data_IF_299777563280
#
_entry.id   IF_299777563280
#
_cell.length_a   1.000
_cell.length_b   1.000
_cell.length_c   1.000
_cell.angle_alpha   90.00
_cell.angle_beta   90.00
_cell.angle_gamma   90.00
#
_symmetry.space_group_name_H-M   'P 1'
#
loop_
_entity.id
_entity.type
_entity.pdbx_description
1 polymer ?
#
# COMPACT_ATOMS: atom_id res chain seq x y z
N UNK A 1 52.77 -2.20 3.19
CA UNK A 1 52.08 -1.19 2.70
C UNK A 1 51.19 -1.59 1.62
N UNK A 2 50.25 -2.08 1.40
CA UNK A 2 49.35 -2.48 0.10
C UNK A 2 48.04 -1.32 0.32
N UNK A 3 47.63 -0.42 -0.79
CA UNK A 3 47.10 -0.14 -0.93
C UNK A 3 45.68 -0.68 -1.71
N UNK A 4 44.58 -0.69 -0.82
CA UNK A 4 43.23 -0.65 -1.06
C UNK A 4 42.36 -0.10 -2.19
N UNK A 5 42.52 -1.21 -3.22
CA UNK A 5 41.76 -0.44 -4.83
C UNK A 5 40.32 -0.22 -4.58
N UNK A 6 39.46 0.83 -4.52
CA UNK A 6 38.15 1.24 -4.32
C UNK A 6 37.32 0.12 -5.38
N UNK A 7 36.50 -0.29 -4.56
CA UNK A 7 35.05 -1.09 -5.62
C UNK A 7 34.37 0.08 -6.21
N UNK A 8 34.66 -0.02 -7.50
CA UNK A 8 33.44 0.15 -8.38
C UNK A 8 32.00 -0.27 -8.01
N UNK A 9 31.14 0.83 -7.58
CA UNK A 9 30.05 0.61 -7.38
C UNK A 9 29.17 0.51 -8.78
N UNK A 10 28.78 -1.01 -9.13
CA UNK A 10 27.89 -1.04 -10.45
C UNK A 10 26.81 -0.20 -10.42
N UNK A 11 26.50 1.33 -11.15
CA UNK A 11 25.88 1.56 -11.91
C UNK A 11 24.76 0.69 -12.63
N UNK A 12 23.75 0.08 -11.94
CA UNK A 12 22.96 -1.05 -12.72
C UNK A 12 21.79 -0.57 -13.12
N UNK A 13 21.79 -0.05 -14.41
CA UNK A 13 20.56 0.39 -15.03
C UNK A 13 19.30 0.76 -14.73
N UNK A 14 19.46 2.43 -14.32
CA UNK A 14 18.29 3.08 -14.02
C UNK A 14 17.70 4.04 -15.10
N UNK A 15 18.26 4.10 -16.22
CA UNK A 15 18.14 4.88 -17.25
C UNK A 15 16.78 4.99 -17.42
N UNK A 16 15.68 4.21 -17.47
CA UNK A 16 14.20 3.90 -18.06
C UNK A 16 13.07 4.59 -16.29
N UNK A 17 12.90 4.84 -15.46
CA UNK A 17 12.36 5.67 -14.89
C UNK A 17 13.06 6.70 -14.73
N UNK A 18 12.46 7.40 -16.68
CA UNK A 18 12.29 8.62 -16.70
C UNK A 18 11.80 10.00 -15.74
N UNK A 19 12.69 10.90 -15.07
CA UNK A 19 12.45 11.50 -14.79
C UNK A 19 11.10 12.66 -14.94
N UNK A 20 10.33 11.94 -13.56
CA UNK A 20 8.98 13.00 -13.21
C UNK A 20 9.44 14.64 -12.75
N UNK A 21 10.75 14.48 -13.20
CA UNK A 21 11.65 16.04 -12.67
C UNK A 21 11.71 17.31 -13.45
N UNK A 22 10.93 17.19 -14.32
CA UNK A 22 10.95 18.52 -15.58
C UNK A 22 10.07 19.06 -15.63
N UNK A 23 8.88 19.07 -15.27
CA UNK A 23 7.34 20.34 -15.30
C UNK A 23 7.59 21.19 -13.97
N UNK A 24 7.52 22.36 -14.00
CA UNK A 24 7.42 23.19 -12.92
C UNK A 24 5.62 22.88 -12.10
N UNK A 25 5.85 23.47 -10.82
CA UNK A 25 4.46 23.82 -10.15
C UNK A 25 3.35 24.44 -10.66
N UNK A 26 2.44 23.98 -11.03
CA UNK A 26 1.14 24.61 -11.69
C UNK A 26 0.99 26.12 -10.86
N UNK A 27 0.86 27.68 -11.46
CA UNK A 27 0.76 28.35 -10.86
C UNK A 27 -0.67 28.19 -9.72
N UNK A 28 -0.74 28.82 -8.75
CA UNK A 28 -2.41 29.30 -7.63
C UNK A 28 -3.50 28.94 -8.66
N UNK A 29 -3.51 29.88 -9.42
CA UNK A 29 -4.55 30.26 -10.39
C UNK A 29 -4.59 29.36 -11.24
N UNK A 30 -4.00 28.58 -11.79
CA UNK A 30 -3.70 27.93 -12.39
C UNK A 30 -4.56 26.46 -12.10
N UNK A 31 -3.47 25.98 -10.80
CA UNK A 31 -4.25 24.89 -9.90
C UNK A 31 -5.73 25.16 -9.82
N UNK A 32 -6.46 26.41 -9.16
CA UNK A 32 -7.86 26.12 -9.28
C UNK A 32 -8.53 26.09 -10.26
N UNK A 33 -8.36 26.38 -11.25
CA UNK A 33 -9.21 26.60 -12.34
C UNK A 33 -9.08 25.12 -12.91
N UNK A 34 -7.82 24.13 -12.66
CA UNK A 34 -7.51 22.67 -13.37
C UNK A 34 -8.49 22.06 -12.17
N UNK A 35 -8.83 22.46 -11.15
CA UNK A 35 -9.51 21.93 -10.22
C UNK A 35 -11.29 21.97 -10.39
N UNK A 36 -11.18 23.41 -10.71
CA UNK A 36 -13.15 23.67 -10.95
C UNK A 36 -12.98 22.63 -11.72
N UNK A 37 -12.28 23.08 -13.02
CA UNK A 37 -12.55 21.77 -14.15
C UNK A 37 -12.93 20.73 -14.09
N UNK A 38 -12.14 19.82 -13.61
CA UNK A 38 -12.07 18.76 -12.60
C UNK A 38 -13.63 18.66 -12.03
N UNK A 39 -13.91 19.32 -11.16
CA UNK A 39 -15.14 18.90 -10.23
C UNK A 39 -16.16 19.23 -11.55
N UNK A 40 -16.36 20.34 -12.65
CA UNK A 40 -17.38 20.49 -13.41
C UNK A 40 -17.49 18.99 -14.13
N UNK A 41 -16.49 18.27 -14.56
CA UNK A 41 -16.31 17.29 -15.28
C UNK A 41 -16.91 15.96 -14.27
N UNK A 42 -16.67 15.82 -13.31
CA UNK A 42 -17.00 14.80 -12.32
C UNK A 42 -18.49 15.13 -12.39
N UNK A 43 -19.38 16.16 -11.87
CA UNK A 43 -20.41 16.46 -11.43
C UNK A 43 -21.98 15.87 -12.67
N UNK A 44 -20.56 16.69 -14.26
CA UNK A 44 -21.60 16.26 -15.28
C UNK A 44 -21.80 14.58 -15.50
N UNK A 45 -20.52 13.65 -14.97
CA UNK A 45 -20.41 12.45 -15.28
C UNK A 45 -21.45 11.72 -14.02
N UNK A 46 -21.04 11.82 -13.48
CA UNK A 46 -22.31 11.88 -11.73
C UNK A 46 -23.50 12.02 -12.40
N UNK A 47 -23.88 12.98 -12.88
CA UNK A 47 -25.16 13.01 -13.41
C UNK A 47 -25.81 12.15 -14.62
N UNK A 48 -25.21 11.12 -15.59
CA UNK A 48 -25.69 10.18 -15.74
C UNK A 48 -25.70 8.61 -14.99
N UNK A 49 -26.59 8.33 -15.55
CA UNK A 49 -27.33 6.97 -14.43
C UNK A 49 -25.93 5.83 -14.76
N UNK A 50 -24.98 5.55 -15.50
CA UNK A 50 -24.30 5.16 -15.87
C UNK A 50 -22.97 4.88 -14.80
N UNK A 51 -23.26 5.55 -13.59
CA UNK A 51 -21.65 5.77 -12.52
C UNK A 51 -21.32 4.53 -11.59
N UNK A 52 -22.52 3.64 -11.51
CA UNK A 52 -22.64 2.47 -10.59
C UNK A 52 -22.48 0.99 -11.17
N UNK A 53 -22.16 1.19 -12.47
CA UNK A 53 -22.44 -0.44 -13.12
C UNK A 53 -21.39 -1.15 -13.07
N UNK A 54 -20.21 -0.54 -12.07
CA UNK A 54 -19.33 -1.79 -11.61
C UNK A 54 -19.29 -1.71 -10.24
N UNK A 55 -20.29 -1.91 -9.51
CA UNK A 55 -20.14 -2.10 -7.81
C UNK A 55 -19.15 -0.83 -7.32
N UNK A 56 -18.66 -0.09 -7.87
CA UNK A 56 -18.06 1.24 -6.97
C UNK A 56 -18.34 2.74 -8.13
N UNK A 57 -18.02 3.44 -7.58
CA UNK A 57 -18.30 4.91 -8.14
C UNK A 57 -17.04 5.57 -9.00
N UNK A 58 -16.80 5.33 -9.82
CA UNK A 58 -15.80 6.02 -10.72
C UNK A 58 -15.69 7.72 -10.51
N UNK A 59 -16.71 8.27 -10.67
CA UNK A 59 -16.47 9.13 -10.14
C UNK A 59 -16.03 10.03 -9.10
N UNK A 60 -16.67 8.95 -7.97
CA UNK A 60 -15.86 9.48 -6.39
C UNK A 60 -14.29 9.16 -6.09
N UNK A 61 -13.65 7.88 -7.30
CA UNK A 61 -12.83 7.19 -7.12
C UNK A 61 -11.54 8.01 -7.58
N UNK A 62 -12.09 8.85 -9.14
CA UNK A 62 -11.26 10.20 -9.32
C UNK A 62 -11.72 11.33 -8.65
N UNK A 63 -12.59 11.53 -7.97
CA UNK A 63 -12.56 12.88 -7.24
C UNK A 63 -11.26 12.86 -6.11
N UNK A 64 -11.29 11.35 -5.43
CA UNK A 64 -10.76 11.35 -4.11
C UNK A 64 -9.40 11.19 -4.10
N UNK A 65 -8.90 10.24 -5.45
CA UNK A 65 -7.58 10.21 -5.84
C UNK A 65 -6.99 11.58 -5.95
N UNK A 66 -7.80 12.65 -6.49
CA UNK A 66 -7.25 14.06 -6.43
C UNK A 66 -7.29 14.61 -4.66
N UNK A 67 -8.41 14.96 -4.66
CA UNK A 67 -8.38 15.45 -2.76
C UNK A 67 -7.57 14.79 -1.85
N UNK A 68 -7.36 13.61 -1.80
CA UNK A 68 -5.98 12.68 -0.82
C UNK A 68 -4.67 12.50 -1.18
N UNK A 69 -4.59 12.90 -2.56
CA UNK A 69 -3.04 12.90 -2.86
C UNK A 69 -2.65 14.37 -1.72
N UNK A 70 -1.07 13.96 -1.32
CA UNK A 70 -0.81 14.48 -0.13
C UNK A 70 -0.21 16.00 -0.34
N UNK A 71 0.52 16.11 -1.56
CA UNK A 71 1.10 17.47 -1.81
C UNK A 71 0.57 18.38 -2.88
N UNK A 72 0.19 19.42 -2.98
CA UNK A 72 0.11 20.43 -3.95
C UNK A 72 1.01 19.50 -5.32
N UNK A 73 2.27 19.57 -5.21
CA UNK A 73 2.56 19.25 -6.56
C UNK A 73 2.15 17.45 -7.04
N UNK A 74 1.94 16.83 -6.15
CA UNK A 74 1.02 15.53 -6.00
C UNK A 74 -0.46 15.93 -7.28
N UNK A 75 -0.68 17.06 -6.33
CA UNK A 75 -2.20 17.19 -6.97
C UNK A 75 -1.94 17.91 -8.40
N UNK A 76 -0.61 18.56 -8.86
CA UNK A 76 -0.54 19.22 -10.36
C UNK A 76 -0.39 18.07 -10.50
N UNK A 77 0.43 17.18 -10.36
CA UNK A 77 0.79 15.65 -11.52
C UNK A 77 -0.38 14.96 -11.76
N UNK A 78 -1.53 14.94 -10.66
CA UNK A 78 -2.52 14.88 -10.89
C UNK A 78 -3.72 14.95 -12.02
N UNK A 79 -3.58 16.30 -11.84
CA UNK A 79 -4.30 17.74 -12.57
C UNK A 79 -4.09 17.19 -13.92
N UNK A 80 -2.26 17.20 -14.39
CA UNK A 80 -2.20 17.03 -15.54
C UNK A 80 -1.80 15.46 -16.13
N UNK A 81 -1.80 14.55 -15.62
CA UNK A 81 -2.44 13.13 -15.76
C UNK A 81 -3.92 12.76 -16.31
N UNK A 82 -4.61 13.92 -15.84
CA UNK A 82 -5.98 13.70 -15.79
C UNK A 82 -6.45 14.40 -17.27
N UNK A 83 -5.80 15.94 -17.29
CA UNK A 83 -6.31 16.60 -18.70
C UNK A 83 -5.77 16.05 -19.67
N UNK A 84 -4.46 15.52 -19.52
CA UNK A 84 -3.52 14.98 -20.43
C UNK A 84 -4.24 13.76 -21.30
N UNK A 85 -5.12 12.96 -20.46
CA UNK A 85 -6.35 12.18 -21.14
C UNK A 85 -7.60 13.16 -21.75
N UNK A 86 -7.76 13.98 -21.41
CA UNK A 86 -9.25 14.45 -21.63
C UNK A 86 -9.63 15.71 -23.26
N UNK A 87 -10.45 15.24 -23.67
CA UNK A 87 -10.32 16.19 -24.83
C UNK A 87 -10.83 17.77 -24.76
N UNK A 88 -10.25 18.12 -23.57
CA UNK A 88 -10.31 19.40 -22.78
C UNK A 88 -9.02 19.65 -22.35
N UNK A 89 -8.62 20.80 -22.27
CA UNK A 89 -7.54 21.72 -21.54
C UNK A 89 -7.57 21.78 -20.55
N UNK A 90 -6.11 21.66 -19.42
CA UNK A 90 -6.34 21.78 -17.87
C UNK A 90 -6.61 23.79 -17.98
N UNK A 91 -6.07 24.05 -18.81
CA UNK A 91 -5.93 26.17 -18.30
C UNK A 91 -6.50 26.68 -19.35
N UNK A 92 -7.47 26.57 -20.18
CA UNK A 92 -8.66 27.50 -20.56
C UNK A 92 -9.35 27.68 -20.14
N UNK A 93 -9.44 29.24 -20.45
CA UNK A 93 -10.33 30.48 -19.60
C UNK A 93 -11.91 30.07 -19.60
N UNK A 94 -12.61 29.65 -20.86
CA UNK A 94 -13.78 28.95 -21.00
C UNK A 94 -14.20 27.86 -20.11
N UNK A 95 -15.66 27.95 -19.81
CA UNK A 95 -16.31 26.55 -19.66
C UNK A 95 -16.05 25.77 -20.00
N UNK A 96 -16.76 24.39 -19.81
CA UNK A 96 -16.76 22.95 -20.54
C UNK A 96 -18.16 23.33 -20.65
N UNK A 97 -18.33 23.38 -22.14
CA UNK A 97 -19.75 23.35 -23.24
C UNK A 97 -20.12 21.77 -22.91
N UNK A 98 -20.73 21.44 -21.84
CA UNK A 98 -21.54 20.28 -21.84
C UNK A 98 -22.90 20.20 -22.89
N UNK A 99 -23.31 21.14 -23.32
CA UNK A 99 -24.31 20.64 -24.28
C UNK A 99 -24.17 20.80 -25.51
N UNK A 100 -22.70 20.45 -26.20
CA UNK A 100 -22.29 19.49 -27.02
C UNK A 100 -22.31 18.24 -27.11
N UNK A 101 -23.35 17.54 -27.39
CA UNK A 101 -23.30 16.37 -26.99
C UNK A 101 -22.15 15.25 -27.54
N UNK A 102 -21.27 15.47 -28.64
CA UNK A 102 -20.04 15.02 -29.14
C UNK A 102 -18.80 14.95 -28.15
N UNK A 103 -18.68 15.86 -27.31
CA UNK A 103 -18.02 17.00 -26.54
C UNK A 103 -18.32 16.32 -25.34
N UNK A 104 -19.50 16.57 -25.02
CA UNK A 104 -19.54 15.49 -23.63
C UNK A 104 -19.66 13.88 -23.93
N UNK A 105 -19.88 13.38 -24.74
CA UNK A 105 -19.55 11.97 -24.78
C UNK A 105 -18.37 11.39 -24.78
N UNK A 106 -17.33 12.50 -25.51
CA UNK A 106 -15.74 12.19 -25.62
C UNK A 106 -15.39 12.22 -23.85
N UNK A 107 -15.95 13.00 -23.17
CA UNK A 107 -15.50 13.46 -22.17
C UNK A 107 -15.83 11.90 -21.20
N UNK A 108 -17.19 12.09 -21.24
CA UNK A 108 -17.58 10.72 -20.61
C UNK A 108 -16.71 9.18 -20.63
N UNK A 109 -16.27 9.26 -22.39
CA UNK A 109 -15.25 8.18 -22.39
C UNK A 109 -14.12 8.19 -21.85
N UNK A 110 -13.52 9.32 -22.00
CA UNK A 110 -11.97 9.93 -21.63
C UNK A 110 -12.10 9.22 -19.89
N UNK A 111 -13.08 9.82 -19.44
CA UNK A 111 -13.22 9.81 -17.86
C UNK A 111 -13.14 8.44 -17.35
N UNK A 112 -14.19 7.44 -18.45
CA UNK A 112 -14.14 6.23 -17.69
C UNK A 112 -13.09 5.58 -17.53
N UNK A 113 -12.39 5.66 -18.92
CA UNK A 113 -10.96 4.93 -19.20
C UNK A 113 -10.06 5.31 -18.12
N UNK A 114 -9.70 6.57 -17.82
CA UNK A 114 -8.99 7.45 -16.85
C UNK A 114 -9.26 6.47 -15.21
N UNK A 115 -10.44 6.35 -14.79
CA UNK A 115 -10.85 5.72 -13.93
C UNK A 115 -10.48 4.32 -14.19
N UNK A 116 -10.97 3.41 -15.03
CA UNK A 116 -10.46 2.34 -15.43
C UNK A 116 -8.83 2.09 -15.22
N UNK A 117 -8.33 2.89 -15.73
CA UNK A 117 -6.72 2.92 -15.46
C UNK A 117 -6.20 2.76 -14.47
N UNK A 118 -6.60 4.04 -13.55
CA UNK A 118 -6.54 3.72 -11.50
C UNK A 118 -6.89 2.72 -11.24
N UNK A 119 -8.18 2.37 -11.64
CA UNK A 119 -8.64 0.76 -11.00
C UNK A 119 -7.85 -0.24 -11.12
N UNK A 120 -7.18 -0.36 -11.94
CA UNK A 120 -6.92 -1.43 -13.06
C UNK A 120 -5.17 -2.01 -12.63
N UNK A 121 -4.82 -0.55 -13.01
CA UNK A 121 -3.45 -0.63 -12.93
C UNK A 121 -2.76 -0.42 -11.75
N UNK A 122 -3.53 -0.01 -10.08
CA UNK A 122 -3.08 -0.10 -9.31
C UNK A 122 -3.92 0.12 -7.98
N UNK A 123 -5.00 0.11 -8.21
CA UNK A 123 -6.21 0.08 -6.51
C UNK A 123 -6.43 -1.57 -6.42
N UNK A 124 -6.54 -2.12 -7.70
CA UNK A 124 -6.88 -3.65 -7.89
C UNK A 124 -6.07 -4.59 -7.13
N UNK A 125 -4.53 -4.11 -8.25
CA UNK A 125 -3.60 -5.41 -7.60
C UNK A 125 -2.74 -4.63 -6.54
N UNK A 126 -2.40 -3.42 -5.93
CA UNK A 126 -2.51 -2.98 -4.96
C UNK A 126 -3.12 -3.85 -3.47
N UNK A 127 -4.16 -3.74 -3.71
CA UNK A 127 -4.97 -4.53 -2.40
C UNK A 127 -5.29 -5.93 -2.68
N UNK A 128 -4.80 -6.55 -3.83
CA UNK A 128 -4.58 -8.06 -4.10
C UNK A 128 -3.33 -8.42 -3.53
N UNK A 129 -2.36 -8.06 -3.54
CA UNK A 129 -0.71 -8.39 -3.10
C UNK A 129 -0.83 -7.77 -1.44
N UNK A 130 -1.43 -6.54 -1.23
CA UNK A 130 -1.19 -6.27 0.23
C UNK A 130 -1.57 -7.21 1.20
N UNK A 131 -2.39 -8.43 1.10
CA UNK A 131 -3.10 -9.57 1.86
C UNK A 131 -2.18 -10.46 2.18
N UNK A 132 -1.07 -10.93 1.59
CA UNK A 132 0.07 -11.77 1.94
C UNK A 132 1.50 -11.64 1.69
N UNK A 133 1.75 -11.18 2.79
CA UNK A 133 3.39 -11.27 2.93
C UNK A 133 4.38 -12.59 2.60
N UNK A 134 4.88 -12.94 1.68
CA UNK A 134 5.78 -13.77 1.65
C UNK A 134 5.97 -14.38 3.14
N UNK A 135 5.56 -15.41 3.50
CA UNK A 135 6.31 -15.85 4.87
C UNK A 135 7.69 -16.32 4.10
N UNK A 136 8.84 -16.16 4.74
CA UNK A 136 10.50 -16.47 4.72
C UNK A 136 10.20 -18.16 4.94
N UNK A 137 10.30 -18.97 3.74
CA UNK A 137 11.04 -20.79 3.79
C UNK A 137 11.70 -20.72 5.46
N UNK A 138 11.30 -21.92 6.01
CA UNK A 138 12.58 -22.14 7.46
C UNK A 138 13.44 -21.61 6.94
N UNK A 139 14.47 -21.02 7.61
CA UNK A 139 16.26 -20.90 7.98
C UNK A 139 16.82 -22.15 6.98
N UNK A 140 15.98 -23.41 7.89
CA UNK A 140 17.28 -24.78 7.12
C UNK A 140 16.79 -24.95 5.93
N UNK A 141 15.80 -24.54 5.50
CA UNK A 141 14.99 -25.23 4.04
C UNK A 141 15.92 -24.15 2.95
N UNK A 142 16.30 -22.99 3.47
CA UNK A 142 17.12 -22.18 2.34
C UNK A 142 18.36 -22.06 2.53
N UNK A 143 19.29 -22.90 3.69
CA UNK A 143 20.05 -23.60 4.09
C UNK A 143 20.52 -24.97 2.88
N UNK A 144 19.58 -25.36 3.15
CA UNK A 144 19.60 -27.29 2.65
C UNK A 144 19.32 -26.26 1.14
N UNK A 145 18.58 -25.61 0.53
CA UNK A 145 18.51 -25.33 -0.60
C UNK A 145 19.79 -24.42 -1.61
N UNK A 146 20.72 -23.54 -0.67
CA UNK A 146 22.02 -23.05 -0.77
C UNK A 146 22.98 -24.70 -0.79
N UNK A 147 22.88 -25.72 -0.18
CA UNK A 147 23.59 -26.83 -0.16
C UNK A 147 23.38 -27.78 -1.19
N UNK A 148 22.49 -27.58 -1.90
CA UNK A 148 22.07 -28.41 -2.56
C UNK A 148 22.32 -27.91 -3.76
N UNK A 149 22.96 -26.59 -4.38
CA UNK A 149 23.03 -26.14 -5.50
C UNK A 149 21.84 -25.65 -6.15
N UNK A 150 21.23 -25.11 -5.45
CA UNK A 150 19.65 -24.53 -6.10
C UNK A 150 20.10 -23.03 -6.71
N UNK A 151 20.05 -22.89 -7.81
CA UNK A 151 20.08 -21.89 -8.27
C UNK A 151 19.67 -20.02 -7.65
N UNK A 152 20.32 -19.31 -7.89
CA UNK A 152 19.85 -18.30 -6.60
C UNK A 152 18.37 -17.32 -6.57
N UNK A 153 17.59 -17.83 -5.85
CA UNK A 153 17.12 -16.77 -5.64
C UNK A 153 17.66 -15.48 -5.00
N UNK A 154 17.16 -14.16 -5.94
CA UNK A 154 17.82 -13.23 -5.50
C UNK A 154 18.61 -13.43 -4.20
N UNK A 155 19.92 -13.13 -3.85
CA UNK A 155 20.70 -13.80 -2.91
C UNK A 155 20.15 -12.86 -1.77
N UNK A 156 19.44 -12.46 -0.58
CA UNK A 156 18.90 -12.35 0.23
C UNK A 156 17.43 -11.84 0.49
N UNK A 157 16.18 -11.91 -0.32
CA UNK A 157 14.88 -12.12 0.33
C UNK A 157 14.56 -12.66 0.91
N UNK A 158 14.50 -13.90 1.30
CA UNK A 158 13.64 -14.73 2.07
C UNK A 158 14.82 -14.41 3.51
N UNK A 159 16.03 -14.07 3.89
CA UNK A 159 17.05 -13.44 4.78
C UNK A 159 16.35 -12.18 4.75
N UNK A 160 16.56 -11.56 4.23
CA UNK A 160 16.13 -9.82 4.44
C UNK A 160 14.58 -9.63 5.05
N UNK A 161 13.40 -10.59 4.88
CA UNK A 161 12.33 -10.94 5.31
C UNK A 161 12.29 -11.17 6.89
N UNK A 162 13.25 -12.41 7.13
CA UNK A 162 13.25 -13.00 8.45
C UNK A 162 14.06 -12.29 9.00
N UNK A 163 15.19 -11.18 8.86
CA UNK A 163 15.74 -9.88 9.22
C UNK A 163 14.87 -8.96 9.47
N UNK A 164 14.22 -8.36 8.42
CA UNK A 164 13.21 -6.98 9.01
C UNK A 164 12.31 -7.90 10.03
N UNK A 165 11.49 -8.69 9.70
CA UNK A 165 10.86 -9.51 11.22
C UNK A 165 11.62 -9.41 12.48
N UNK A 166 12.32 -9.63 12.65
CA UNK A 166 13.19 -9.75 13.95
C UNK A 166 13.46 -8.10 14.33
N UNK A 167 13.89 -7.75 13.41
CA UNK A 167 14.13 -5.99 13.66
C UNK A 167 13.10 -5.14 14.06
N UNK A 168 11.85 -5.56 13.33
CA UNK A 168 10.51 -4.71 13.61
C UNK A 168 9.70 -5.38 14.91
N UNK A 169 9.91 -6.92 15.02
CA UNK A 169 9.11 -7.40 16.54
C UNK A 169 10.36 -6.75 18.14
N UNK A 170 11.42 -6.57 17.30
CA UNK A 170 12.73 -5.80 18.54
C UNK A 170 12.03 -4.22 18.71
N UNK A 171 11.71 -3.65 17.43
CA UNK A 171 11.49 -2.08 18.19
C UNK A 171 10.25 -1.89 18.79
N UNK A 172 9.05 -3.04 17.90
CA UNK A 172 8.01 -2.97 18.46
C UNK A 172 7.86 -3.57 19.74
N UNK A 173 8.57 -4.08 20.42
CA UNK A 173 8.82 -4.86 21.53
C UNK A 173 8.08 -6.21 21.86
N UNK A 174 8.18 -6.51 20.93
CA UNK A 174 7.17 -8.07 20.62
C UNK A 174 5.90 -7.73 20.96
N UNK A 175 5.32 -6.70 20.49
CA UNK A 175 3.51 -6.83 20.54
C UNK A 175 2.94 -5.82 19.63
N UNK A 176 1.96 -6.52 19.31
CA UNK A 176 1.15 -5.68 18.22
C UNK A 176 0.87 -3.87 18.34
N UNK A 177 1.69 -3.19 17.69
CA UNK A 177 1.53 -1.59 17.77
C UNK A 177 0.04 -1.11 17.87
N UNK A 178 -1.22 -2.06 17.38
CA UNK A 178 -2.83 -1.31 17.99
C UNK A 178 -3.26 -2.21 19.02
N UNK A 179 -2.97 -3.50 18.94
CA UNK A 179 -3.94 -4.19 20.16
C UNK A 179 -3.08 -4.42 21.54
N UNK A 180 -1.57 -4.34 21.23
CA UNK A 180 -0.54 -4.99 22.19
C UNK A 180 -0.68 -5.96 22.77
N UNK A 181 -1.51 -6.42 22.36
CA UNK A 181 -1.09 -8.43 22.46
C UNK A 181 0.24 -8.86 22.38
N UNK A 182 1.17 -9.05 23.28
CA UNK A 182 2.34 -9.68 23.25
C UNK A 182 2.71 -11.31 22.12
N UNK A 183 3.71 -11.28 21.69
CA UNK A 183 4.01 -12.52 20.67
C UNK A 183 3.95 -13.59 21.62
N UNK A 184 3.05 -14.42 21.12
CA UNK A 184 2.51 -15.58 21.92
C UNK A 184 4.34 -17.02 21.59
N UNK A 185 4.52 -16.58 20.59
CA UNK A 185 5.99 -17.73 20.35
C UNK A 185 7.25 -16.89 21.16
N UNK A 186 7.63 -15.85 21.95
CA UNK A 186 8.04 -15.19 22.49
C UNK A 186 8.04 -14.96 24.16
N UNK A 187 6.97 -15.17 23.78
CA UNK A 187 6.24 -15.83 25.26
C UNK A 187 6.58 -17.27 25.87
N UNK A 188 6.07 -17.93 24.81
CA UNK A 188 6.46 -19.86 25.10
C UNK A 188 8.45 -19.33 25.02
N UNK A 189 9.06 -19.01 24.42
CA UNK A 189 10.31 -18.71 24.07
C UNK A 189 10.93 -18.83 25.68
N UNK A 190 10.16 -17.00 26.24
CA UNK A 190 10.88 -16.95 27.38
C UNK A 190 10.18 -17.78 29.37
N UNK A 191 8.83 -18.43 28.72
CA UNK A 191 8.87 -19.19 29.70
C UNK A 191 9.35 -20.91 29.26
N UNK A 192 9.77 -21.40 28.43
CA UNK A 192 10.98 -22.16 28.44
C UNK A 192 12.37 -22.02 29.16
N UNK A 193 12.63 -20.64 28.98
CA UNK A 193 14.26 -20.54 29.73
C UNK A 193 13.77 -19.80 30.97
N UNK A 194 12.77 -18.92 31.47
CA UNK A 194 12.71 -18.31 32.61
C UNK A 194 11.24 -18.95 33.93
N UNK A 195 10.55 -19.57 33.42
CA UNK A 195 9.34 -20.41 34.56
C UNK A 195 8.48 -18.61 34.55
N UNK A 196 7.98 -19.16 35.33
CA UNK A 196 6.98 -18.08 36.04
C UNK A 196 7.78 -16.80 36.38
N UNK A 197 9.43 -16.57 36.74
CA UNK A 197 9.95 -15.22 36.05
C UNK A 197 10.23 -14.20 35.21
N UNK A 198 9.69 -15.06 33.95
CA UNK A 198 10.02 -14.94 32.44
C UNK A 198 9.05 -13.21 32.41
N UNK A 199 9.72 -12.43 31.53
CA UNK A 199 9.35 -10.94 31.82
C UNK A 199 8.88 -10.34 30.13
N UNK A 200 7.81 -9.43 29.64
CA UNK A 200 8.03 -8.78 28.59
C UNK A 200 9.12 -7.56 28.56
N UNK A 201 9.67 -7.10 27.33
CA UNK A 201 10.70 -6.17 27.27
C UNK A 201 10.04 -4.82 28.09
N UNK A 202 8.95 -4.64 28.80
CA UNK A 202 8.83 -3.60 29.74
C UNK A 202 9.19 -3.88 31.36
N UNK A 203 9.59 -5.11 31.41
CA UNK A 203 9.75 -5.78 32.49
C UNK A 203 8.58 -6.45 33.92
N UNK A 204 7.65 -6.22 32.97
CA UNK A 204 6.40 -7.48 33.24
C UNK A 204 6.43 -8.50 33.60
N UNK A 205 5.96 -9.77 34.60
CA UNK A 205 5.76 -11.15 34.11
C UNK A 205 4.80 -11.48 33.16
N UNK A 206 5.17 -12.10 32.77
CA UNK A 206 4.34 -12.68 31.48
C UNK A 206 2.92 -12.94 32.21
N UNK A 207 3.12 -14.04 33.21
CA UNK A 207 1.71 -14.65 33.42
C UNK A 207 1.33 -13.62 34.06
N UNK A 208 1.51 -12.42 34.41
CA UNK A 208 -0.23 -11.84 34.44
C UNK A 208 -0.53 -10.52 33.22
N UNK A 209 -0.22 -11.20 32.18
CA UNK A 209 -0.59 -10.59 30.78
C UNK A 209 -1.76 -11.97 30.65
N UNK A 210 -2.84 -10.88 29.88
CA UNK A 210 -3.78 -11.82 29.45
C UNK A 210 -3.98 -12.46 28.38
N UNK A 211 -3.66 -11.94 27.57
CA UNK A 211 -3.85 -11.97 26.28
C UNK A 211 -2.23 -11.97 25.07
N UNK A 212 -2.09 -13.10 24.63
CA UNK A 212 -1.13 -12.91 23.65
C UNK A 212 -1.61 -13.29 22.47
N UNK A 213 -0.84 -12.83 21.28
CA UNK A 213 -1.39 -13.54 19.98
C UNK A 213 0.16 -13.66 19.00
N UNK A 214 -0.39 -14.61 17.61
CA UNK A 214 0.56 -14.68 16.88
C UNK A 214 1.07 -13.64 16.21
N UNK A 215 1.94 -12.91 15.90
CA UNK A 215 2.55 -11.47 15.81
C UNK A 215 2.83 -12.06 14.22
N UNK A 216 2.83 -10.87 12.90
CA UNK A 216 3.10 -10.70 11.70
C UNK A 216 3.96 -9.65 11.53
N UNK A 217 4.58 -9.61 10.39
CA UNK A 217 5.17 -7.84 10.36
C UNK A 217 4.63 -7.54 8.81
N UNK A 218 3.73 -6.91 8.70
CA UNK A 218 3.27 -5.96 7.32
C UNK A 218 4.18 -4.87 7.19
N UNK A 219 4.52 -5.06 5.55
CA UNK A 219 4.72 -3.64 5.02
C UNK A 219 3.53 -2.85 5.41
N UNK A 220 3.75 -1.60 5.32
CA UNK A 220 2.72 -0.33 5.14
C UNK A 220 2.34 -0.09 3.51
N UNK A 221 3.63 -0.53 2.89
CA UNK A 221 3.13 0.03 1.03
C UNK A 221 3.98 -1.51 0.86
N UNK A 222 3.22 -2.83 -0.20
CA UNK A 222 3.75 -3.76 -0.25
C UNK A 222 4.83 -3.90 -0.97
N UNK A 223 5.21 -5.12 -0.70
CA UNK A 223 6.77 -5.65 -1.54
C UNK A 223 6.49 -5.92 -2.93
N UNK A 224 5.37 -6.32 -3.22
CA UNK A 224 4.64 -6.61 -4.20
C UNK A 224 4.85 -5.91 -5.49
N UNK A 225 4.60 -4.33 -5.06
CA UNK A 225 5.38 -3.13 -5.43
C UNK A 225 6.42 -3.30 -6.32
N UNK A 226 7.29 -3.94 -5.99
CA UNK A 226 8.86 -3.26 -6.59
C UNK A 226 9.93 -4.69 -6.56
N UNK A 227 8.66 -5.75 -6.82
CA UNK A 227 9.13 -7.13 -6.64
C UNK A 227 9.57 -7.54 -8.02
N UNK A 228 10.67 -7.89 -8.40
CA UNK A 228 11.57 -8.31 -9.49
C UNK A 228 11.46 -9.81 -10.06
N UNK A 229 11.08 -10.76 -10.79
CA UNK A 229 11.11 -12.06 -11.11
C UNK A 229 12.78 -12.21 -11.31
N UNK A 230 12.97 -13.51 -11.26
CA UNK A 230 14.85 -13.46 -11.01
C UNK A 230 15.50 -13.09 -12.37
N UNK A 231 16.34 -12.27 -11.95
CA UNK A 231 17.51 -11.28 -13.09
C UNK A 231 16.67 -10.42 -13.89
N UNK A 232 15.28 -10.32 -13.91
CA UNK A 232 14.37 -9.47 -14.83
C UNK A 232 14.55 -7.90 -14.47
N UNK A 233 13.77 -7.26 -15.69
CA UNK A 233 13.72 -5.57 -15.02
C UNK A 233 12.35 -6.13 -13.95
N UNK A 234 11.75 -4.99 -13.91
CA UNK A 234 10.79 -4.51 -13.30
C UNK A 234 9.79 -4.36 -14.06
N UNK A 235 8.59 -5.77 -14.02
CA UNK A 235 7.06 -5.75 -15.00
C UNK A 235 6.68 -4.21 -14.76
N UNK A 236 6.29 -4.19 -16.61
CA UNK A 236 5.25 -2.76 -16.25
C UNK A 236 4.11 -2.60 -16.30
N UNK A 237 3.14 -3.11 -15.69
CA UNK A 237 2.47 -3.01 -14.64
C UNK A 237 2.58 -2.44 -13.47
N UNK A 238 4.22 -2.70 -12.96
CA UNK A 238 4.33 -2.27 -11.34
C UNK A 238 5.00 -1.15 -11.42
N UNK A 239 5.89 -0.85 -12.45
CA UNK A 239 6.53 0.41 -13.17
C UNK A 239 4.88 1.09 -13.08
N UNK A 240 4.16 1.26 -13.84
CA UNK A 240 2.59 1.73 -14.09
C UNK A 240 2.16 1.95 -12.67
N UNK A 241 1.84 0.93 -11.65
CA UNK A 241 1.89 1.46 -10.33
C UNK A 241 2.44 2.07 -9.68
N UNK A 242 3.94 2.15 -9.93
CA UNK A 242 4.91 3.42 -8.89
C UNK A 242 4.72 4.48 -9.99
N UNK A 243 4.04 4.74 -11.00
CA UNK A 243 4.00 6.21 -11.80
C UNK A 243 2.89 6.62 -10.75
N UNK A 244 1.47 5.86 -10.52
CA UNK A 244 0.60 6.36 -10.04
C UNK A 244 0.70 6.68 -8.48
N UNK A 245 1.58 5.61 -8.27
CA UNK A 245 2.10 5.83 -6.45
C UNK A 245 2.45 7.36 -6.78
N UNK A 246 3.60 7.56 -7.22
CA UNK A 246 4.13 9.37 -7.15
C UNK A 246 3.06 10.57 -7.39
N UNK A 247 1.69 10.05 -8.32
CA UNK A 247 0.53 11.22 -8.42
C UNK A 247 0.23 11.01 -6.83
N UNK A 248 0.20 10.29 -5.75
CA UNK A 248 -0.58 10.35 -5.23
C UNK A 248 0.50 11.43 -3.77
N UNK A 249 1.80 11.14 -4.29
CA UNK A 249 2.62 11.15 -3.06
C UNK A 249 4.01 11.71 -4.03
N UNK A 250 4.72 12.73 -4.06
CA UNK A 250 6.07 13.04 -5.29
C UNK A 250 7.12 12.47 -4.69
N UNK A 251 7.26 11.48 -5.50
CA UNK A 251 8.73 10.64 -5.38
C UNK A 251 8.63 9.27 -4.24
N UNK A 252 7.08 9.04 -3.71
CA UNK A 252 6.78 7.85 -3.28
C UNK A 252 7.32 6.67 -3.75
N UNK A 253 7.31 6.62 -4.96
CA UNK A 253 8.45 5.19 -5.55
C UNK A 253 9.58 4.74 -4.95
N UNK A 254 10.38 5.99 -4.87
CA UNK A 254 11.72 5.86 -3.88
C UNK A 254 11.89 5.31 -2.55
N UNK A 255 11.12 5.59 -1.77
CA UNK A 255 10.97 5.49 -0.32
C UNK A 255 10.47 3.96 -0.14
N UNK A 256 10.32 2.57 -1.40
CA UNK A 256 10.28 1.82 -1.62
C UNK A 256 10.72 0.62 -2.40
N UNK A 257 11.94 1.82 -3.02
CA UNK A 257 12.75 1.47 -4.33
C UNK A 257 14.01 0.12 -4.07
N UNK A 258 13.79 -0.92 -4.63
CA UNK A 258 14.98 -1.67 -4.40
C UNK A 258 15.26 -2.50 -3.10
N UNK A 259 16.27 -2.08 -2.27
CA UNK A 259 16.19 -3.06 -0.87
C UNK A 259 15.13 -1.60 0.33
N UNK A 260 15.13 -0.62 0.06
CA UNK A 260 13.97 0.28 0.76
C UNK A 260 12.72 -0.31 1.01
N UNK A 261 12.12 -1.26 0.18
CA UNK A 261 11.13 -2.10 0.25
C UNK A 261 10.84 -2.93 1.96
N UNK A 262 12.20 -3.33 2.16
CA UNK A 262 12.37 -4.33 3.21
C UNK A 262 12.76 -3.37 4.65
N UNK A 263 13.08 -2.15 4.68
CA UNK A 263 13.02 -1.62 5.78
C UNK A 263 12.27 -1.25 6.62
N UNK A 264 12.41 -1.46 8.21
CA UNK A 264 11.47 -1.10 8.89
C UNK A 264 10.96 -0.32 9.28
N UNK A 265 11.54 1.06 8.25
CA UNK A 265 10.70 2.49 7.98
C UNK A 265 8.85 2.20 7.53
N UNK A 266 9.52 0.84 6.31
CA UNK A 266 8.04 0.73 5.67
C UNK A 266 7.40 -0.70 6.41
N UNK A 267 7.50 -0.74 7.39
CA UNK A 267 7.08 -2.17 7.91
C UNK A 267 6.75 -2.09 9.32
N UNK A 268 5.27 -2.75 10.16
CA UNK A 268 4.63 -2.17 11.67
C UNK A 268 4.02 -4.37 11.94
N UNK A 269 4.60 -4.14 13.30
CA UNK A 269 4.12 -5.29 13.68
C UNK A 269 2.99 -5.14 14.33
N UNK A 270 2.01 -6.55 13.35
CA UNK A 270 0.59 -6.59 13.64
C UNK A 270 0.07 -7.80 14.11
N UNK A 271 -1.42 -7.93 15.07
CA UNK A 271 -1.79 -9.73 14.60
C UNK A 271 -2.32 -10.04 13.58
N UNK A 272 -2.47 -11.54 13.23
CA UNK A 272 -3.26 -11.90 12.11
C UNK A 272 -4.02 -11.19 11.48
N UNK A 273 -5.38 -10.94 12.22
CA UNK A 273 -6.57 -10.03 12.03
C UNK A 273 -6.35 -8.45 11.45
N UNK A 274 -5.56 -8.56 12.39
CA UNK A 274 -5.17 -6.79 12.03
C UNK A 274 -4.45 -6.50 10.87
N UNK A 275 -3.85 -7.78 10.67
CA UNK A 275 -2.93 -7.57 9.33
C UNK A 275 -3.46 -7.34 8.37
N UNK A 276 -4.38 -8.50 8.10
CA UNK A 276 -5.51 -8.92 7.00
C UNK A 276 -5.71 -7.54 6.71
N UNK A 277 -6.89 -7.30 8.31
CA UNK A 277 -7.94 -5.62 7.78
C UNK A 277 -6.78 -4.39 7.76
N UNK A 278 -5.33 -4.42 8.16
CA UNK A 278 -4.36 -3.47 7.54
C UNK A 278 -4.29 -3.75 5.95
N UNK A 279 -3.61 -4.65 5.47
CA UNK A 279 -3.64 -5.10 3.93
C UNK A 279 -4.77 -4.58 3.07
N UNK A 280 -5.84 -5.04 3.90
CA UNK A 280 -7.00 -4.24 3.12
C UNK A 280 -7.74 -3.23 3.13
N UNK A 281 -6.42 -2.09 3.58
CA UNK A 281 -7.18 -0.79 3.94
C UNK A 281 -8.22 -0.33 4.86
N UNK A 282 -8.84 -1.61 5.21
CA UNK A 282 -9.67 -1.16 6.73
C UNK A 282 -9.29 -0.22 7.50
N UNK A 283 -7.91 -1.06 7.92
CA UNK A 283 -7.24 0.35 9.27
C UNK A 283 -6.41 0.87 8.61
N UNK A 284 -6.58 2.32 8.97
CA UNK A 284 -5.51 2.93 9.16
C UNK A 284 -5.10 4.32 10.10
N UNK A 285 -4.03 4.80 9.70
CA UNK A 285 -2.98 5.65 11.25
C UNK A 285 -2.89 6.95 10.72
N UNK A 286 -4.49 7.86 11.57
CA UNK A 286 -4.51 9.20 11.18
C UNK A 286 -3.32 9.64 12.48
N UNK A 287 -2.34 11.11 12.18
CA UNK A 287 -1.34 11.68 12.97
C UNK A 287 -2.62 12.20 13.81
N UNK A 288 -2.08 12.59 15.26
CA UNK A 288 -2.91 13.34 16.06
C UNK A 288 -1.88 14.64 16.37
N UNK A 289 -2.82 15.36 16.01
CA UNK A 289 -1.98 17.30 15.88
C UNK A 289 -1.40 17.55 17.14
N UNK A 290 -0.72 18.30 17.88
CA UNK A 290 0.02 18.53 18.96
C UNK A 290 0.05 17.27 20.06
N UNK A 291 0.31 15.77 19.80
CA UNK A 291 0.86 15.19 20.39
C UNK A 291 2.41 14.88 20.00
N UNK A 292 2.99 14.44 20.76
CA UNK A 292 4.80 13.80 20.58
C UNK A 292 4.66 13.17 19.06
N UNK A 293 5.47 13.02 18.68
CA UNK A 293 6.00 12.08 17.32
C UNK A 293 5.60 11.36 17.32
N UNK A 294 5.14 10.18 16.05
CA UNK A 294 4.64 8.58 15.38
C UNK A 294 3.34 8.65 16.69
N UNK A 295 2.72 9.67 17.08
CA UNK A 295 1.36 9.62 17.61
C UNK A 295 0.14 9.17 16.68
N UNK A 296 -0.47 8.33 16.80
CA UNK A 296 -1.92 8.08 15.91
C UNK A 296 -3.41 8.45 16.69
N UNK A 297 -4.10 8.34 15.95
CA UNK A 297 -5.28 7.24 16.05
C UNK A 297 -6.21 6.34 15.16
N UNK A 298 -5.78 5.75 15.64
CA UNK A 298 -5.89 4.37 14.81
C UNK A 298 -7.63 4.39 14.34
N UNK A 299 -7.88 4.85 12.70
CA UNK A 299 -8.51 4.19 12.82
C UNK A 299 -9.73 2.93 12.08
N UNK A 300 -11.16 2.88 11.84
CA UNK A 300 -11.23 1.58 11.27
C UNK A 300 -12.79 1.72 9.84
N UNK A 301 -12.80 1.21 9.01
CA UNK A 301 -14.10 0.69 8.34
C UNK A 301 -14.61 -0.50 8.51
N UNK A 302 -14.01 -1.38 9.39
CA UNK A 302 -14.72 -2.72 9.96
C UNK A 302 -15.73 -2.38 10.65
N UNK A 303 -16.33 -3.18 10.52
CA UNK A 303 -17.70 -2.97 11.56
C UNK A 303 -17.29 -3.43 12.94
N UNK A 304 -17.47 -2.60 14.13
CA UNK A 304 -16.93 -2.66 15.37
C UNK A 304 -17.32 -4.39 15.80
N UNK A 305 -18.48 -4.90 15.71
CA UNK A 305 -18.40 -6.33 16.41
C UNK A 305 -17.20 -7.37 15.57
N UNK A 306 -16.49 -6.85 14.59
CA UNK A 306 -15.41 -7.87 14.07
C UNK A 306 -14.34 -7.73 14.60
N UNK A 307 -14.23 -6.37 15.81
CA UNK A 307 -13.12 -6.10 16.02
C UNK A 307 -13.32 -6.04 17.83
N UNK A 308 -13.80 -6.69 18.54
CA UNK A 308 -14.18 -6.96 19.80
C UNK A 308 -13.51 -6.15 20.99
N UNK A 309 -12.40 -6.64 20.23
CA UNK A 309 -11.29 -6.66 21.74
C UNK A 309 -10.42 -4.83 21.50
N UNK A 310 -10.82 -4.54 20.63
CA UNK A 310 -10.37 -3.11 20.29
C UNK A 310 -12.06 -1.66 20.31
N UNK A 311 -11.33 -0.93 20.76
CA UNK A 311 -12.17 0.45 21.57
C UNK A 311 -11.69 0.98 20.48
N UNK A 312 -12.05 0.85 19.32
CA UNK A 312 -11.79 1.84 18.06
C UNK A 312 -12.89 2.92 18.04
N UNK A 313 -11.93 4.06 17.59
CA UNK A 313 -10.75 4.51 17.22
C UNK A 313 -10.07 4.66 18.87
N UNK A 314 -8.77 4.36 18.38
CA UNK A 314 -7.93 4.68 19.67
C UNK A 314 -6.45 5.06 19.47
N UNK A 315 -5.89 5.69 20.40
CA UNK A 315 -4.74 6.28 20.58
C UNK A 315 -3.67 5.26 20.41
N UNK A 316 -2.43 5.63 19.48
CA UNK A 316 -1.36 4.29 19.91
C UNK A 316 -0.13 5.24 19.43
N UNK A 317 0.58 5.38 20.43
CA UNK A 317 2.30 5.93 20.41
C UNK A 317 2.87 4.48 19.94
N UNK A 318 3.21 4.67 18.94
CA UNK A 318 4.32 3.97 18.22
C UNK A 318 5.61 3.61 18.81
N UNK A 319 6.25 2.70 18.44
CA UNK A 319 7.49 2.71 19.36
C UNK A 319 8.71 3.11 18.36
N UNK A 320 9.66 3.61 19.78
CA UNK A 320 11.09 3.78 19.17
C UNK A 320 12.29 3.03 19.73
N UNK A 321 13.12 3.19 19.31
CA UNK A 321 14.46 2.22 19.87
C UNK A 321 14.95 3.60 20.85
N UNK A 322 15.36 3.31 22.31
CA UNK A 322 16.08 4.32 22.99
C UNK A 322 17.32 5.25 22.06
N UNK A 323 18.22 4.26 21.46
CA UNK A 323 19.37 4.19 21.09
C UNK A 323 18.87 4.59 19.55
N UNK A 324 17.35 4.90 19.13
CA UNK A 324 17.17 5.17 18.02
C UNK A 324 18.55 3.96 16.45
N UNK A 325 18.85 3.20 16.67
CA UNK A 325 19.21 2.26 15.83
C UNK A 325 18.52 1.38 15.08
N UNK A 326 17.01 1.41 15.25
CA UNK A 326 15.94 0.98 14.22
C UNK A 326 15.05 2.03 14.05
N UNK A 327 15.03 2.31 12.30
CA UNK A 327 13.72 3.23 11.93
C UNK A 327 12.18 2.64 12.85
N UNK A 328 11.79 3.98 12.86
CA UNK A 328 10.50 3.69 13.09
C UNK A 328 9.75 3.57 11.69
N UNK A 329 8.27 3.40 11.69
CA UNK A 329 7.34 3.67 10.79
C UNK A 329 7.67 4.71 10.26
N UNK A 330 7.84 5.46 8.66
CA UNK A 330 7.54 6.36 8.50
C UNK A 330 6.70 7.06 8.54
N UNK A 331 6.11 8.14 8.58
CA UNK A 331 4.82 9.00 9.07
C UNK A 331 4.26 9.27 7.84
N UNK A 332 5.38 9.24 6.49
CA UNK A 332 5.00 9.64 5.00
C UNK A 332 4.42 8.57 4.46
N UNK A 333 4.98 7.52 4.51
CA UNK A 333 4.12 5.84 4.37
C UNK A 333 2.77 5.60 5.08
N UNK A 334 2.81 5.49 6.24
CA UNK A 334 1.64 5.83 7.10
C UNK A 334 0.13 6.97 6.51
N UNK A 335 0.76 7.88 6.01
CA UNK A 335 0.30 9.62 5.19
C UNK A 335 -0.65 8.51 4.10
N UNK A 336 0.66 7.87 2.90
CA UNK A 336 0.00 7.47 1.98
C UNK A 336 -0.37 6.23 2.14
N UNK A 337 -0.75 5.65 3.18
CA UNK A 337 -2.27 4.16 3.31
C UNK A 337 -3.39 4.72 3.71
N UNK A 338 -3.34 5.69 4.85
CA UNK A 338 -4.06 6.24 5.03
C UNK A 338 -5.15 6.78 3.71
N UNK A 339 -4.62 7.60 2.82
CA UNK A 339 -5.13 8.48 1.76
C UNK A 339 -5.79 7.23 0.65
N UNK A 340 -4.69 6.23 0.54
CA UNK A 340 -5.51 5.27 -0.29
C UNK A 340 -6.85 4.19 0.25
N UNK A 341 -6.60 4.11 1.82
CA UNK A 341 -7.62 3.50 3.01
C UNK A 341 -8.67 4.31 2.64
N UNK A 342 -8.84 5.64 2.20
CA UNK A 342 -9.72 6.81 2.28
C UNK A 342 -10.27 6.33 0.91
N UNK A 343 -9.79 6.87 0.06
CA UNK A 343 -10.14 6.23 -1.72
C UNK A 343 -10.74 5.36 -1.50
N UNK A 344 -10.67 4.32 -1.28
CA UNK A 344 -10.87 2.81 -1.28
C UNK A 344 -12.53 3.09 -0.92
N UNK A 345 -12.36 3.06 0.17
CA UNK A 345 -13.74 2.98 1.06
C UNK A 345 -14.61 4.35 0.28
N UNK A 346 -14.38 5.36 0.57
CA UNK A 346 -15.58 6.83 -0.19
C UNK A 346 -15.88 6.44 -1.65
N UNK A 347 -15.06 5.36 -2.42
CA UNK A 347 -15.32 5.49 -3.67
C UNK A 347 -16.31 4.25 -4.21
N UNK A 348 -16.26 3.17 -2.56
CA UNK A 348 -16.63 1.96 -3.15
C UNK A 348 -15.76 0.71 -3.74
N UNK A 349 -14.67 1.27 -4.11
CA UNK A 349 -13.73 0.25 -4.75
C UNK A 349 -13.21 -0.58 -4.09
N UNK A 350 -12.81 -0.32 -2.68
CA UNK A 350 -12.63 -1.53 -1.80
C UNK A 350 -13.73 -2.48 -1.41
N UNK A 351 -14.59 -2.29 -1.74
CA UNK A 351 -15.84 -3.43 -1.35
C UNK A 351 -15.55 -4.31 -2.32
N UNK A 352 -15.58 -3.59 -3.85
CA UNK A 352 -15.83 -4.14 -5.21
C UNK A 352 -14.64 -5.27 -5.22
N UNK A 353 -13.42 -4.29 -4.91
CA UNK A 353 -12.21 -5.57 -5.19
C UNK A 353 -12.39 -6.89 -3.85
N UNK A 354 -12.43 -6.41 -2.83
CA UNK A 354 -13.19 -7.46 -1.73
C UNK A 354 -13.88 -8.53 -2.67
N UNK A 355 -14.85 -8.17 -3.19
CA UNK A 355 -15.87 -9.09 -3.86
C UNK A 355 -15.47 -9.47 -5.07
N UNK A 356 -14.21 -9.39 -5.92
CA UNK A 356 -13.29 -9.73 -6.97
C UNK A 356 -12.68 -10.57 -6.61
N UNK A 357 -11.97 -10.65 -5.32
CA UNK A 357 -11.28 -11.56 -4.97
C UNK A 357 -11.69 -12.51 -4.26
N UNK A 358 -12.89 -12.07 -3.58
CA UNK A 358 -13.50 -13.55 -2.91
C UNK A 358 -14.00 -14.30 -4.10
N UNK A 359 -14.87 -13.95 -5.20
CA UNK A 359 -15.44 -14.70 -5.98
C UNK A 359 -14.02 -15.56 -6.90
N UNK A 360 -12.80 -15.31 -6.63
CA UNK A 360 -11.65 -16.09 -6.87
C UNK A 360 -11.40 -16.61 -6.27
N UNK A 361 -11.57 -16.76 -5.10
CA UNK A 361 -10.98 -17.36 -3.98
C UNK A 361 -12.30 -18.55 -3.46
N UNK A 362 -13.08 -18.58 -3.82
CA UNK A 362 -14.32 -19.63 -4.09
C UNK A 362 -14.35 -20.23 -4.89
N UNK A 363 -13.87 -21.66 -5.27
CA UNK A 363 -13.47 -22.29 -6.74
C UNK A 363 -15.11 -22.46 -7.37
N UNK A 364 -15.14 -21.45 -8.42
CA UNK A 364 -16.79 -21.48 -9.45
C UNK A 364 -16.56 -20.39 -10.35
N UNK A 365 -16.53 -20.46 -11.45
CA UNK A 365 -17.54 -19.06 -12.71
C UNK A 365 -18.61 -19.26 -11.64
N UNK A 366 -19.47 -18.16 -11.20
CA UNK A 366 -21.01 -17.48 -11.06
C UNK A 366 -21.73 -18.37 -12.13
N UNK A 367 -22.24 -18.80 -11.70
CA UNK A 367 -23.65 -19.28 -12.74
C UNK A 367 -24.17 -18.69 -13.86
N UNK A 368 -24.35 -17.08 -13.56
CA UNK A 368 -24.55 -15.96 -13.86
C UNK A 368 -23.78 -14.82 -14.73
N UNK A 369 -22.24 -15.55 -14.60
CA UNK A 369 -21.43 -15.07 -15.75
C UNK A 369 -21.30 -13.59 -15.08
N UNK A 370 -21.29 -13.33 -13.72
CA UNK A 370 -20.73 -11.94 -13.01
C UNK A 370 -18.96 -11.69 -12.82
N UNK A 371 -18.62 -13.07 -12.70
CA UNK A 371 -17.20 -13.51 -12.73
C UNK A 371 -16.08 -12.31 -13.52
N UNK A 372 -15.55 -11.69 -12.67
CA UNK A 372 -14.12 -11.38 -13.40
C UNK A 372 -13.11 -11.68 -13.74
N UNK A 373 -13.47 -12.63 -14.48
CA UNK A 373 -11.74 -13.91 -15.42
C UNK A 373 -10.66 -12.96 -15.74
N UNK A 374 -10.75 -11.66 -16.20
CA UNK A 374 -10.01 -11.01 -16.93
C UNK A 374 -9.32 -10.50 -15.63
N UNK A 375 -9.47 -9.86 -14.55
CA UNK A 375 -9.01 -9.36 -13.91
C UNK A 375 -7.70 -10.54 -13.23
N UNK A 376 -8.25 -11.38 -12.91
CA UNK A 376 -7.46 -12.70 -12.15
C UNK A 376 -6.28 -13.44 -13.33
N UNK A 377 -6.67 -12.93 -14.59
CA UNK A 377 -5.48 -13.41 -15.29
C UNK A 377 -4.70 -12.47 -15.45
N UNK A 378 -4.99 -11.34 -15.66
CA UNK A 378 -3.87 -10.32 -15.60
C UNK A 378 -3.22 -10.20 -14.45
N UNK A 379 -3.46 -10.25 -13.06
CA UNK A 379 -3.03 -10.35 -11.94
C UNK A 379 -2.01 -11.49 -11.28
N UNK A 380 -2.41 -12.31 -12.10
CA UNK A 380 -1.38 -13.48 -11.87
C UNK A 380 -0.48 -13.41 -13.61
N UNK A 381 -0.84 -12.95 -14.36
CA UNK A 381 0.07 -12.91 -15.48
C UNK A 381 1.18 -11.53 -15.15
N UNK A 382 0.86 -10.54 -14.21
CA UNK A 382 1.54 -9.29 -14.07
C UNK A 382 2.29 -9.71 -12.62
N UNK A 383 2.48 -10.86 -11.66
CA UNK A 383 2.87 -11.59 -10.60
C UNK A 383 2.11 -10.71 -9.60
N UNK A 384 1.52 -10.28 -9.68
CA UNK A 384 0.48 -9.73 -8.25
C UNK A 384 0.31 -10.71 -7.37
N UNK A 385 -0.41 -11.59 -7.94
CA UNK A 385 -0.45 -12.90 -6.61
C UNK A 385 0.11 -14.09 -6.98
N UNK A 386 0.50 -14.37 -6.49
CA UNK A 386 1.68 -15.53 -5.93
C UNK A 386 0.98 -17.13 -5.75
N UNK A 387 0.23 -17.91 -6.22
CA UNK A 387 -0.26 -19.01 -5.69
C UNK A 387 -1.62 -19.09 -5.95
N UNK A 388 -2.75 -20.31 -5.84
CA UNK A 388 -4.20 -20.34 -5.68
C UNK A 388 -4.14 -20.00 -4.09
N UNK A 389 -5.57 -19.52 -3.56
CA UNK A 389 -5.92 -19.08 -2.49
C UNK A 389 -6.08 -20.39 -1.55
#
# INVERSE_FOLDING_TARGET
MATAIPHHRHQSSMERLINFNLRPSLGILERERAKHRLHSIIKNVETSNDSIIQGYSRPLLVQYTYEYSLSDRSKDTFLRAFFDTMPVTLDSDSDIDFSDTVLEEQIRTAFTGFADYLFDNFFLPLMASSQTTPQPSPITHSAVQRALGGEQEFSGTPDRLSSLRGICLTRDRHRCVISRKFDSREAENRFHLEGDMARDDDGVFLHTQRLFARLEVAHILPHSLVHTEKGGQLEHSKQVALEILNMFDHNAAYLIEGEEVDRPRNAITLTHDLHDWFGRFKIFFEPVPDQPPHTYRVGSYVRPNMLPDLALPLTRKLYITENRTIDPPLPRLLAIHRAIARILHLSGAGEYIDQILRDLGEIGVRVDGSTELGHFVKLRLDGWITGVA
#
